data_IF_239535743984
#
_entry.id   IF_239535743984
#
_cell.length_a   1.000
_cell.length_b   1.000
_cell.length_c   1.000
_cell.angle_alpha   90.00
_cell.angle_beta   90.00
_cell.angle_gamma   90.00
#
_symmetry.space_group_name_H-M   'P 1'
#
loop_
_entity.id
_entity.type
_entity.pdbx_description
1 polymer ?
#
# COMPACT_ATOMS: atom_id res chain seq x y z
N UNK A 1 9.10 -45.64 13.61
CA UNK A 1 8.66 -45.75 11.92
C UNK A 1 7.10 -45.95 11.75
N UNK A 2 6.53 -45.10 12.27
CA UNK A 2 4.94 -44.13 11.96
C UNK A 2 4.81 -44.37 10.50
N UNK A 3 3.57 -45.52 10.06
CA UNK A 3 3.55 -45.38 8.56
C UNK A 3 2.83 -44.52 7.88
N UNK A 4 4.19 -43.99 6.76
CA UNK A 4 3.56 -42.68 5.97
C UNK A 4 2.69 -44.11 4.66
N UNK A 5 1.90 -43.60 4.61
CA UNK A 5 0.56 -44.43 3.47
C UNK A 5 0.94 -43.40 2.31
N UNK A 6 1.81 -44.25 1.05
CA UNK A 6 2.53 -43.37 0.08
C UNK A 6 1.48 -42.22 -0.75
N UNK A 7 2.01 -41.30 -0.83
CA UNK A 7 1.78 -40.06 -1.44
C UNK A 7 0.96 -40.23 -2.16
N UNK A 8 -0.90 -40.44 -2.20
CA UNK A 8 -1.53 -39.95 -3.13
C UNK A 8 -1.29 -38.48 -3.46
N UNK A 9 -1.71 -38.75 -5.24
CA UNK A 9 -1.97 -37.35 -6.13
C UNK A 9 -2.29 -36.47 -4.98
N UNK A 10 -2.09 -35.09 -4.89
CA UNK A 10 -2.29 -34.27 -3.94
C UNK A 10 -3.54 -33.38 -4.92
N UNK A 11 -4.88 -33.65 -4.23
CA UNK A 11 -5.94 -32.93 -5.48
C UNK A 11 -6.53 -32.05 -4.58
N UNK A 12 -6.56 -31.01 -5.74
CA UNK A 12 -6.50 -29.62 -5.13
C UNK A 12 -8.47 -29.14 -5.17
N UNK A 13 -8.82 -29.04 -3.68
CA UNK A 13 -9.97 -29.04 -3.21
C UNK A 13 -11.04 -27.88 -4.15
N UNK A 14 -12.26 -28.27 -4.43
CA UNK A 14 -12.78 -27.54 -5.27
C UNK A 14 -13.01 -25.94 -4.49
N UNK A 15 -12.66 -24.58 -5.42
CA UNK A 15 -12.49 -23.62 -4.64
C UNK A 15 -12.31 -23.60 -6.20
N UNK A 16 -13.62 -22.13 -6.42
CA UNK A 16 -13.91 -21.22 -7.67
C UNK A 16 -13.10 -20.08 -7.86
N UNK A 17 -12.87 -19.07 -8.49
CA UNK A 17 -12.39 -17.95 -8.84
C UNK A 17 -13.45 -17.04 -8.09
N UNK A 18 -14.75 -17.19 -8.38
CA UNK A 18 -15.49 -15.98 -7.52
C UNK A 18 -16.13 -16.17 -6.90
N UNK A 19 -15.58 -17.27 -5.61
CA UNK A 19 -15.60 -17.57 -4.33
C UNK A 19 -14.71 -16.80 -3.10
N UNK A 20 -15.75 -16.57 -2.27
CA UNK A 20 -14.46 -15.32 -1.00
C UNK A 20 -14.95 -15.69 0.19
N UNK A 21 -14.41 -16.52 0.86
CA UNK A 21 -14.80 -16.68 2.33
C UNK A 21 -13.63 -16.09 3.58
N UNK A 22 -14.26 -15.68 4.71
CA UNK A 22 -13.59 -15.39 5.70
C UNK A 22 -13.77 -16.27 7.38
N UNK A 23 -13.09 -15.95 8.19
CA UNK A 23 -13.23 -16.45 9.66
C UNK A 23 -12.85 -15.47 10.45
N UNK A 24 -13.90 -15.72 12.01
CA UNK A 24 -13.34 -14.45 12.74
C UNK A 24 -12.59 -15.44 13.62
N UNK A 25 -11.71 -15.04 14.33
CA UNK A 25 -11.08 -15.55 15.57
C UNK A 25 -10.26 -14.86 16.42
N UNK A 26 -11.06 -15.17 18.01
CA UNK A 26 -9.95 -14.38 18.95
C UNK A 26 -8.41 -13.93 18.92
N UNK A 27 -7.85 -13.51 20.00
CA UNK A 27 -6.39 -13.48 20.08
C UNK A 27 -5.48 -14.25 19.79
N UNK A 28 -5.92 -15.43 20.55
CA UNK A 28 -5.67 -16.92 20.43
C UNK A 28 -5.30 -17.87 18.99
N UNK A 29 -5.99 -17.38 18.16
CA UNK A 29 -6.41 -17.81 16.83
C UNK A 29 -7.43 -19.25 17.27
N UNK A 30 -8.01 -19.10 17.83
CA UNK A 30 -9.17 -19.77 18.36
C UNK A 30 -10.49 -19.35 17.21
N UNK A 31 -11.38 -20.42 16.31
CA UNK A 31 -12.02 -19.89 15.26
C UNK A 31 -13.49 -19.50 16.26
N UNK A 32 -14.31 -18.24 16.21
CA UNK A 32 -15.48 -18.06 16.70
C UNK A 32 -16.90 -17.90 15.37
N UNK A 33 -16.25 -18.06 14.21
CA UNK A 33 -17.45 -18.13 13.44
C UNK A 33 -16.33 -17.86 11.91
N UNK A 34 -16.91 -18.03 10.66
CA UNK A 34 -16.73 -18.10 9.17
C UNK A 34 -18.12 -18.05 8.42
N UNK A 35 -18.22 -17.59 7.19
CA UNK A 35 -19.49 -18.18 6.25
C UNK A 35 -19.19 -19.09 6.12
N UNK A 36 -20.15 -19.63 5.10
CA UNK A 36 -20.59 -21.53 4.66
C UNK A 36 -19.88 -21.65 3.54
N UNK A 37 -19.08 -20.68 2.65
CA UNK A 37 -18.02 -21.34 1.79
C UNK A 37 -16.88 -21.31 2.82
N UNK A 38 -16.25 -21.16 3.90
CA UNK A 38 -15.26 -21.48 4.53
C UNK A 38 -15.62 -23.11 5.87
N UNK A 39 -16.66 -23.39 5.84
CA UNK A 39 -17.44 -24.15 6.26
C UNK A 39 -17.26 -25.36 5.30
N UNK A 40 -17.84 -25.47 4.38
CA UNK A 40 -17.87 -26.18 2.92
C UNK A 40 -16.14 -26.60 3.03
N UNK A 41 -15.76 -25.61 2.37
CA UNK A 41 -13.69 -26.15 1.64
C UNK A 41 -13.32 -26.46 2.56
N UNK A 42 -13.20 -26.16 3.89
CA UNK A 42 -12.85 -27.06 4.86
C UNK A 42 -13.08 -28.44 5.16
N UNK A 43 -14.07 -28.78 4.35
CA UNK A 43 -14.70 -29.98 4.85
C UNK A 43 -15.08 -30.48 6.19
N UNK A 44 -14.62 -29.62 7.44
CA UNK A 44 -15.49 -29.74 8.23
C UNK A 44 -16.91 -29.41 8.78
N UNK A 45 -17.74 -29.83 9.60
CA UNK A 45 -18.90 -29.75 10.05
C UNK A 45 -18.87 -28.36 11.05
N UNK A 46 -19.24 -27.67 11.27
CA UNK A 46 -19.26 -26.12 11.78
C UNK A 46 -19.08 -26.01 13.38
N UNK A 47 -19.69 -27.28 13.82
CA UNK A 47 -19.74 -27.73 15.30
C UNK A 47 -18.19 -28.23 15.38
N UNK A 48 -17.42 -28.89 14.48
CA UNK A 48 -16.22 -29.05 14.57
C UNK A 48 -14.93 -28.03 14.24
N UNK A 49 -15.53 -26.89 13.61
CA UNK A 49 -14.48 -25.64 13.39
C UNK A 49 -14.59 -24.85 14.60
N UNK A 50 -15.96 -24.33 15.39
CA UNK A 50 -15.73 -23.64 16.54
C UNK A 50 -15.38 -23.63 17.54
N UNK A 51 -14.67 -23.43 18.10
CA UNK A 51 -13.95 -23.34 19.48
C UNK A 51 -12.38 -24.09 18.68
N UNK A 52 -12.28 -24.58 17.69
CA UNK A 52 -10.84 -25.27 17.41
C UNK A 52 -9.70 -23.94 17.40
N UNK A 53 -8.53 -24.11 17.29
CA UNK A 53 -7.61 -23.21 16.80
C UNK A 53 -7.16 -23.60 15.30
N UNK A 54 -7.51 -22.64 14.83
CA UNK A 54 -7.72 -21.83 13.20
C UNK A 54 -6.35 -22.67 12.70
N UNK A 55 -5.09 -23.17 13.06
CA UNK A 55 -4.40 -24.44 12.48
C UNK A 55 -4.55 -25.51 12.20
N UNK A 56 -5.91 -25.85 12.80
CA UNK A 56 -6.75 -27.33 11.69
C UNK A 56 -6.41 -27.64 10.27
N UNK A 57 -6.85 -26.28 9.52
CA UNK A 57 -6.66 -26.25 8.45
C UNK A 57 -5.53 -26.10 7.89
N UNK A 58 -4.72 -25.89 8.39
CA UNK A 58 -2.71 -25.57 8.24
C UNK A 58 -2.26 -26.98 7.45
N UNK A 59 -2.45 -26.91 5.86
CA UNK A 59 -1.03 -27.50 5.49
C UNK A 59 0.15 -27.53 5.75
N UNK A 60 0.79 -29.01 6.06
CA UNK A 60 2.26 -29.45 6.11
C UNK A 60 3.42 -28.14 5.83
N UNK A 61 2.89 -28.90 4.10
CA UNK A 61 4.12 -27.99 3.20
C UNK A 61 3.86 -26.26 3.75
N UNK A 62 3.13 -25.64 4.46
CA UNK A 62 3.76 -24.31 4.62
C UNK A 62 4.84 -24.02 5.52
N UNK A 63 5.63 -23.35 5.22
CA UNK A 63 6.90 -22.33 5.36
C UNK A 63 5.97 -22.33 7.31
N UNK A 64 6.60 -22.26 8.13
CA UNK A 64 6.99 -21.91 9.21
C UNK A 64 7.50 -20.25 9.36
N UNK A 65 8.22 -19.66 8.85
CA UNK A 65 8.54 -18.86 8.94
C UNK A 65 7.17 -17.03 8.53
N UNK A 66 7.00 -17.96 7.16
CA UNK A 66 5.52 -17.06 7.15
C UNK A 66 4.69 -16.78 8.02
N UNK A 67 3.90 -18.20 8.73
CA UNK A 67 3.15 -18.01 10.05
C UNK A 67 4.09 -16.97 11.01
N UNK A 68 5.51 -17.20 11.41
CA UNK A 68 5.79 -16.33 12.04
C UNK A 68 5.66 -14.82 11.76
N UNK A 69 6.06 -14.32 10.60
CA UNK A 69 5.87 -13.34 9.94
C UNK A 69 3.87 -12.64 9.86
N UNK A 70 3.15 -13.68 9.84
CA UNK A 70 1.58 -13.29 10.05
C UNK A 70 1.23 -13.13 11.32
N UNK A 71 1.72 -13.80 12.39
CA UNK A 71 1.94 -13.73 13.67
C UNK A 71 2.30 -12.31 14.33
N UNK A 72 3.93 -12.23 14.10
CA UNK A 72 4.57 -10.80 14.53
C UNK A 72 3.26 -9.50 13.86
N UNK A 73 2.80 -9.39 12.85
CA UNK A 73 2.11 -8.64 12.57
C UNK A 73 0.78 -8.45 13.08
N UNK A 74 -0.33 -9.35 13.67
CA UNK A 74 -1.42 -9.20 13.88
C UNK A 74 -1.00 -9.21 15.78
N UNK A 75 -0.31 -9.51 15.68
CA UNK A 75 0.32 -9.33 17.52
C UNK A 75 0.42 -8.12 17.73
N UNK A 76 1.26 -7.30 16.62
CA UNK A 76 1.25 -5.67 17.10
C UNK A 76 0.30 -5.00 16.21
N UNK A 77 -1.41 -5.38 16.24
CA UNK A 77 -2.30 -4.72 15.66
C UNK A 77 -2.24 -3.90 14.25
N UNK A 78 -1.66 -5.09 13.17
CA UNK A 78 -0.56 -4.79 12.28
C UNK A 78 -1.74 -5.51 10.96
N UNK A 79 -2.32 -5.14 9.78
CA UNK A 79 -2.71 -6.15 8.77
C UNK A 79 -1.46 -6.76 8.46
N UNK A 80 -2.17 -7.65 7.77
CA UNK A 80 -1.09 -8.90 6.99
C UNK A 80 -1.70 -9.38 6.19
N UNK A 81 -0.95 -9.59 4.96
CA UNK A 81 -1.70 -10.63 3.64
C UNK A 81 0.08 -11.51 3.51
N UNK A 82 -0.91 -13.00 2.91
CA UNK A 82 0.34 -14.02 2.79
C UNK A 82 -0.75 -14.88 1.97
N UNK A 83 0.49 -15.44 1.36
CA UNK A 83 -0.77 -16.66 0.47
C UNK A 83 -0.14 -18.09 1.37
N UNK A 84 -1.29 -18.78 1.22
CA UNK A 84 -1.16 -20.25 2.31
C UNK A 84 -1.84 -20.90 1.81
N UNK A 85 -0.71 -22.07 1.53
CA UNK A 85 -1.55 -23.56 1.42
C UNK A 85 -2.49 -23.96 2.89
N UNK A 86 -3.74 -24.41 2.69
CA UNK A 86 -4.32 -25.01 3.40
C UNK A 86 -4.75 -26.26 3.13
N UNK A 87 -5.18 -27.35 4.02
CA UNK A 87 -5.42 -29.10 4.38
C UNK A 87 -7.25 -28.89 4.54
N UNK A 88 -7.92 -29.64 3.78
CA UNK A 88 -9.56 -29.73 4.00
C UNK A 88 -8.91 -31.23 5.14
N UNK A 89 -10.05 -31.02 5.85
CA UNK A 89 -10.18 -32.71 6.41
C UNK A 89 -10.18 -34.22 5.50
N UNK A 90 -10.52 -34.15 4.39
CA UNK A 90 -10.65 -34.87 3.51
C UNK A 90 -9.18 -35.23 3.06
N UNK A 91 -8.29 -34.24 3.53
CA UNK A 91 -6.99 -34.17 2.71
C UNK A 91 -6.56 -33.69 1.55
N UNK A 92 -7.53 -32.93 0.70
CA UNK A 92 -7.52 -32.16 -0.53
C UNK A 92 -6.63 -30.66 -0.51
N UNK A 93 -6.09 -29.71 -0.83
CA UNK A 93 -5.13 -29.11 -0.74
C UNK A 93 -6.01 -27.97 -1.61
N UNK A 94 -5.95 -26.11 -0.63
CA UNK A 94 -6.36 -25.25 -1.34
C UNK A 94 -5.23 -24.34 -0.94
N UNK A 95 -4.96 -23.48 -2.53
CA UNK A 95 -4.40 -22.10 -2.08
C UNK A 95 -5.14 -21.13 -1.77
N UNK A 96 -4.53 -19.87 -0.95
CA UNK A 96 -5.40 -18.54 -0.73
C UNK A 96 -4.56 -17.59 -0.62
N UNK A 97 -4.65 -16.57 -1.32
CA UNK A 97 -4.43 -15.32 -0.60
C UNK A 97 -5.30 -14.77 0.44
N UNK A 98 -4.71 -14.68 2.19
CA UNK A 98 -5.23 -14.70 2.99
C UNK A 98 -4.88 -13.44 3.30
N UNK A 99 -5.89 -12.31 3.49
CA UNK A 99 -5.50 -10.95 4.34
C UNK A 99 -6.16 -10.74 5.57
N UNK A 100 -5.53 -10.95 6.51
CA UNK A 100 -5.76 -10.73 7.82
C UNK A 100 -5.94 -9.34 8.50
N UNK A 101 -7.24 -8.78 9.27
CA UNK A 101 -7.30 -7.61 9.29
C UNK A 101 -7.16 -7.82 11.28
N UNK A 102 -6.95 -7.07 11.97
CA UNK A 102 -7.15 -7.12 13.16
C UNK A 102 -8.58 -6.14 13.98
N UNK A 103 -9.52 -6.43 14.25
CA UNK A 103 -10.26 -5.23 15.00
C UNK A 103 -10.90 -5.61 16.73
N UNK A 104 -10.25 -4.81 17.49
CA UNK A 104 -10.56 -5.36 18.87
C UNK A 104 -9.29 -6.23 19.24
N UNK A 105 -10.32 -7.05 19.80
CA UNK A 105 -9.77 -8.29 20.33
C UNK A 105 -9.70 -9.45 19.66
N UNK A 106 -9.90 -9.25 18.56
CA UNK A 106 -10.22 -10.29 17.17
C UNK A 106 -9.87 -10.35 15.85
N UNK A 107 -9.45 -11.02 15.21
CA UNK A 107 -8.97 -11.19 14.02
C UNK A 107 -10.06 -11.56 12.79
N UNK A 108 -10.12 -10.75 11.74
CA UNK A 108 -10.83 -11.61 10.32
C UNK A 108 -9.78 -11.55 9.69
N UNK A 109 -9.71 -13.14 8.38
CA UNK A 109 -9.24 -13.69 7.71
C UNK A 109 -10.06 -13.69 6.60
N UNK A 110 -10.04 -12.85 5.30
CA UNK A 110 -10.56 -12.83 4.36
C UNK A 110 -9.46 -13.25 3.34
N UNK A 111 -10.17 -14.34 2.65
CA UNK A 111 -9.19 -15.23 1.22
C UNK A 111 -10.22 -15.11 0.18
N UNK A 112 -9.20 -15.04 -1.19
CA UNK A 112 -9.57 -15.56 -2.36
C UNK A 112 -8.49 -16.20 -3.09
N UNK A 113 -9.25 -16.94 -4.03
CA UNK A 113 -8.57 -17.73 -4.71
C UNK A 113 -7.02 -17.28 -5.39
N UNK A 114 -5.89 -17.20 -5.30
CA UNK A 114 -4.70 -16.23 -6.05
C UNK A 114 -4.56 -17.05 -7.62
N UNK A 115 -4.16 -16.06 -7.96
CA UNK A 115 -4.16 -16.31 -9.61
C UNK A 115 -3.21 -14.66 -10.11
N UNK A 116 -2.66 -14.25 -9.70
CA UNK A 116 -1.43 -13.11 -9.61
C UNK A 116 -0.50 -14.19 -10.53
N UNK A 117 0.34 -13.16 -10.86
CA UNK A 117 1.78 -13.55 -11.25
C UNK A 117 3.14 -13.96 -10.05
N UNK A 118 2.88 -13.52 -9.50
CA UNK A 118 3.23 -13.25 -7.66
C UNK A 118 2.63 -14.40 -6.72
N UNK A 119 2.04 -15.50 -7.10
CA UNK A 119 2.00 -16.59 -6.41
C UNK A 119 2.61 -17.74 -7.29
N UNK A 120 3.25 -17.45 -8.45
CA UNK A 120 3.97 -18.54 -8.73
C UNK A 120 5.05 -18.20 -8.93
N UNK A 121 5.61 -16.82 -8.55
CA UNK A 121 6.98 -17.03 -8.02
C UNK A 121 7.18 -17.06 -6.43
N UNK A 122 6.21 -16.96 -5.56
CA UNK A 122 6.04 -17.44 -4.37
C UNK A 122 5.89 -18.77 -3.79
N UNK A 123 5.42 -19.77 -4.88
CA UNK A 123 5.51 -21.11 -4.57
C UNK A 123 7.02 -21.52 -4.51
N UNK A 124 7.67 -21.18 -5.42
CA UNK A 124 9.41 -21.31 -5.57
C UNK A 124 9.82 -20.95 -4.50
N UNK A 125 9.16 -19.76 -4.04
CA UNK A 125 10.11 -19.02 -2.62
C UNK A 125 9.95 -19.99 -1.51
N UNK A 126 8.68 -20.54 -1.36
CA UNK A 126 7.40 -21.46 -0.32
C UNK A 126 8.85 -22.95 -0.56
N UNK A 127 9.03 -23.64 -1.54
CA UNK A 127 10.04 -24.86 -1.61
C UNK A 127 11.28 -24.58 -1.21
N UNK A 128 11.77 -23.07 -1.39
CA UNK A 128 13.22 -22.75 -0.99
C UNK A 128 13.00 -22.96 0.63
N UNK A 129 12.13 -22.51 1.12
CA UNK A 129 11.81 -21.91 2.39
C UNK A 129 11.58 -23.47 3.37
N UNK A 130 11.57 -24.53 2.78
CA UNK A 130 10.78 -25.47 3.42
C UNK A 130 12.09 -26.22 3.09
N UNK A 131 12.96 -26.36 1.87
CA UNK A 131 14.18 -26.98 1.87
C UNK A 131 14.88 -26.20 3.43
N UNK A 132 15.35 -25.00 3.49
CA UNK A 132 15.89 -24.55 4.63
C UNK A 132 15.28 -24.96 5.84
N UNK A 133 13.93 -24.98 5.90
CA UNK A 133 13.55 -25.27 7.61
C UNK A 133 13.67 -26.84 7.40
N UNK A 134 13.62 -27.80 6.51
CA UNK A 134 14.36 -28.89 6.88
C UNK A 134 15.81 -28.85 7.04
N UNK A 135 16.61 -28.68 6.74
CA UNK A 135 18.08 -28.51 7.38
C UNK A 135 18.05 -27.84 8.34
N UNK A 136 17.63 -26.92 8.50
CA UNK A 136 17.82 -25.96 10.12
C UNK A 136 16.79 -25.48 10.49
N UNK A 137 16.10 -25.70 10.54
CA UNK A 137 14.55 -25.01 11.38
C UNK A 137 14.16 -23.66 10.76
N UNK A 138 13.36 -23.03 11.25
CA UNK A 138 12.98 -21.84 11.10
C UNK A 138 14.04 -21.02 11.58
N UNK A 139 14.92 -21.11 12.05
CA UNK A 139 16.11 -19.69 11.96
C UNK A 139 16.81 -20.00 10.76
N UNK A 140 16.90 -20.82 9.75
CA UNK A 140 17.76 -21.26 8.57
C UNK A 140 16.93 -20.06 7.37
N UNK A 141 15.34 -20.66 7.45
CA UNK A 141 14.94 -19.73 6.92
C UNK A 141 14.17 -18.48 7.09
N UNK A 142 14.40 -17.96 8.51
CA UNK A 142 14.23 -16.36 8.53
C UNK A 142 14.77 -15.52 7.94
N UNK A 143 16.38 -15.51 7.78
CA UNK A 143 17.31 -14.49 7.16
C UNK A 143 17.03 -14.74 5.71
N UNK A 144 16.70 -15.59 4.70
CA UNK A 144 16.47 -16.26 3.69
C UNK A 144 15.30 -15.91 3.23
N UNK A 145 14.23 -15.32 3.65
CA UNK A 145 12.87 -15.14 2.98
C UNK A 145 12.95 -13.95 3.32
N UNK A 146 13.64 -12.87 3.62
CA UNK A 146 13.75 -11.18 3.27
C UNK A 146 14.60 -10.65 2.09
N UNK A 147 15.85 -12.41 2.05
CA UNK A 147 16.36 -12.20 0.91
C UNK A 147 15.68 -12.53 -0.15
N UNK A 148 15.44 -13.72 -0.24
CA UNK A 148 14.10 -13.78 -1.22
C UNK A 148 13.46 -12.79 -1.91
N UNK A 149 12.61 -11.89 -1.16
CA UNK A 149 12.05 -11.25 -1.00
C UNK A 149 12.60 -10.14 -1.63
N UNK A 150 14.37 -9.81 -1.69
CA UNK A 150 14.76 -8.46 -2.18
C UNK A 150 15.27 -9.06 -3.48
N UNK A 151 15.67 -10.54 -4.16
CA UNK A 151 15.36 -10.74 -5.21
C UNK A 151 14.00 -10.40 -6.44
N UNK A 152 13.31 -10.43 -5.86
CA UNK A 152 12.01 -10.46 -6.31
C UNK A 152 11.68 -8.52 -6.32
N UNK A 153 12.64 -7.78 -5.94
CA UNK A 153 12.55 -6.07 -5.91
C UNK A 153 12.00 -6.15 -4.75
N UNK A 154 11.44 -6.82 -3.48
CA UNK A 154 11.13 -5.88 -2.43
C UNK A 154 12.34 -5.66 -1.24
N UNK A 155 11.76 -4.50 -0.75
CA UNK A 155 12.86 -4.20 0.74
C UNK A 155 11.84 -4.62 1.93
N UNK A 156 10.91 -4.84 2.02
CA UNK A 156 10.19 -5.65 3.11
C UNK A 156 9.71 -6.12 2.83
N UNK A 157 8.65 -7.03 3.74
CA UNK A 157 7.49 -7.88 3.87
C UNK A 157 6.35 -6.88 3.47
N UNK A 158 6.51 -6.05 4.36
CA UNK A 158 5.22 -4.73 3.88
C UNK A 158 5.07 -4.02 2.51
N UNK A 159 6.56 -4.45 1.83
CA UNK A 159 6.18 -3.52 0.28
C UNK A 159 6.09 -4.77 -0.59
N UNK A 160 6.02 -6.26 0.05
CA UNK A 160 5.75 -7.55 -0.44
C UNK A 160 3.86 -7.67 -0.54
N UNK A 161 3.68 -7.84 0.58
CA UNK A 161 2.27 -7.72 0.97
C UNK A 161 1.39 -7.29 0.25
N UNK A 162 1.64 -6.08 0.16
CA UNK A 162 0.81 -4.72 -0.11
C UNK A 162 0.90 -5.12 -1.97
N UNK A 163 1.99 -5.21 -2.64
CA UNK A 163 2.02 -5.81 -3.88
C UNK A 163 1.28 -6.97 -4.24
N UNK A 164 1.42 -7.83 -3.37
CA UNK A 164 0.68 -9.12 -3.76
C UNK A 164 -0.89 -8.53 -3.76
N UNK A 165 -1.48 -8.14 -2.31
CA UNK A 165 -3.07 -7.72 -2.56
C UNK A 165 -3.24 -7.15 -3.42
N UNK A 166 -2.52 -6.14 -3.62
CA UNK A 166 -3.43 -5.06 -5.02
C UNK A 166 -3.35 -6.05 -6.61
N UNK A 167 -2.11 -6.72 -6.64
CA UNK A 167 -2.28 -7.70 -8.11
C UNK A 167 -3.02 -8.84 -8.02
N UNK A 168 -3.33 -9.40 -6.72
CA UNK A 168 -4.45 -10.18 -6.68
C UNK A 168 -5.66 -9.64 -6.78
N UNK A 169 -6.62 -8.64 -6.72
CA UNK A 169 -7.72 -8.15 -6.67
C UNK A 169 -7.70 -7.64 -8.22
N UNK A 170 -6.67 -7.01 -8.39
CA UNK A 170 -6.55 -6.75 -9.82
C UNK A 170 -6.62 -7.98 -10.82
N UNK A 171 -6.22 -9.13 -10.71
CA UNK A 171 -6.43 -10.20 -11.48
C UNK A 171 -8.35 -10.79 -11.46
N UNK A 172 -8.27 -10.62 -9.83
CA UNK A 172 -9.93 -11.08 -9.23
C UNK A 172 -10.85 -10.48 -10.13
N UNK A 173 -10.70 -8.78 -10.25
CA UNK A 173 -11.78 -8.18 -10.90
C UNK A 173 -11.75 -8.66 -12.82
N UNK A 174 -10.32 -8.45 -12.71
CA UNK A 174 -10.71 -9.47 -14.27
C UNK A 174 -11.70 -10.40 -14.64
N UNK A 175 -10.80 -11.75 -13.64
CA UNK A 175 -11.71 -12.95 -13.50
C UNK A 175 -13.26 -13.09 -13.41
N UNK A 176 -14.05 -11.55 -12.13
CA UNK A 176 -15.48 -11.42 -12.03
C UNK A 176 -15.62 -10.95 -13.38
N UNK A 177 -15.19 -10.21 -14.19
CA UNK A 177 -15.37 -9.24 -15.58
C UNK A 177 -16.33 -10.41 -16.32
N UNK A 178 -15.25 -11.57 -17.00
CA UNK A 178 -15.77 -12.54 -17.46
C UNK A 178 -17.22 -13.47 -17.34
N UNK A 179 -17.11 -13.60 -15.97
CA UNK A 179 -18.13 -14.48 -15.34
C UNK A 179 -19.11 -13.79 -15.66
N UNK A 180 -20.30 -14.27 -16.19
CA UNK A 180 -21.89 -14.03 -16.67
C UNK A 180 -22.42 -14.11 -15.46
N UNK A 181 -22.55 -12.67 -14.77
CA UNK A 181 -22.91 -11.53 -13.60
C UNK A 181 -24.68 -12.08 -13.93
N UNK A 182 -25.81 -12.58 -15.26
CA UNK A 182 -26.78 -13.02 -15.60
C UNK A 182 -27.20 -14.35 -14.69
N UNK A 183 -26.02 -14.91 -14.18
CA UNK A 183 -26.21 -16.45 -13.54
C UNK A 183 -26.43 -16.14 -11.97
N UNK A 184 -26.32 -14.52 -11.39
CA UNK A 184 -26.68 -14.50 -9.99
C UNK A 184 -27.89 -13.96 -9.58
N UNK A 185 -28.55 -14.15 -9.89
CA UNK A 185 -29.97 -13.50 -9.49
C UNK A 185 -30.46 -13.59 -8.17
N UNK A 186 -30.62 -12.69 -7.61
CA UNK A 186 -31.03 -12.79 -6.03
C UNK A 186 -32.51 -12.94 -5.89
N UNK A 187 -32.37 -14.18 -4.69
CA UNK A 187 -33.82 -14.51 -4.70
C UNK A 187 -34.87 -13.70 -4.46
N UNK A 188 -35.90 -14.36 -4.73
CA UNK A 188 -37.17 -13.21 -3.92
C UNK A 188 -37.17 -13.24 -2.66
N UNK A 189 -37.34 -12.19 -2.19
CA UNK A 189 -37.47 -11.78 -0.75
C UNK A 189 -38.62 -11.49 -0.68
N UNK A 190 -39.21 -12.11 0.83
CA UNK A 190 -40.41 -12.29 1.58
C UNK A 190 -40.35 -12.36 2.87
N UNK A 191 -39.09 -12.01 2.95
CA UNK A 191 -39.30 -11.49 4.75
C UNK A 191 -38.51 -10.21 5.03
N UNK A 192 -38.87 -9.43 6.31
CA UNK A 192 -38.12 -8.14 6.64
C UNK A 192 -36.50 -8.54 6.92
N UNK A 193 -36.19 -9.43 7.31
CA UNK A 193 -34.70 -9.57 7.00
C UNK A 193 -34.39 -9.59 6.09
N UNK A 194 -34.60 -10.13 5.18
CA UNK A 194 -34.10 -10.26 3.75
C UNK A 194 -34.14 -9.15 3.10
N UNK A 195 -35.29 -8.25 3.04
CA UNK A 195 -35.64 -6.96 3.16
C UNK A 195 -34.25 -6.43 3.64
N UNK A 196 -34.18 -6.27 4.71
CA UNK A 196 -33.14 -5.18 5.36
C UNK A 196 -31.24 -5.64 5.09
N UNK A 197 -31.44 -7.41 4.49
CA UNK A 197 -30.02 -7.84 4.09
C UNK A 197 -29.84 -7.58 2.35
N UNK A 198 -30.96 -7.38 2.11
CA UNK A 198 -30.83 -7.05 0.48
C UNK A 198 -30.34 -5.62 0.53
N UNK A 199 -31.27 -4.23 1.16
CA UNK A 199 -30.55 -2.94 1.15
C UNK A 199 -29.18 -2.92 1.54
N UNK A 200 -28.80 -3.83 2.63
CA UNK A 200 -27.70 -3.83 3.33
C UNK A 200 -26.55 -4.37 2.08
N UNK A 201 -27.14 -5.01 1.11
CA UNK A 201 -26.10 -5.60 -0.38
C UNK A 201 -26.34 -4.51 -1.13
N UNK A 202 -27.07 -3.61 -1.17
CA UNK A 202 -27.12 -2.41 -2.33
C UNK A 202 -26.06 -1.09 -1.86
N UNK A 203 -26.16 -1.13 -0.20
CA UNK A 203 -24.98 -0.39 -0.02
C UNK A 203 -23.68 -0.55 0.49
N UNK A 204 -23.53 -1.71 0.06
CA UNK A 204 -21.93 -2.12 -0.23
C UNK A 204 -21.78 -2.37 -1.62
N UNK A 205 -22.67 -2.61 -2.63
CA UNK A 205 -22.27 -2.24 -3.80
C UNK A 205 -22.16 -0.75 -4.13
N UNK A 206 -22.73 0.19 -3.80
CA UNK A 206 -22.75 1.48 -4.09
C UNK A 206 -20.89 1.84 -3.67
N UNK A 207 -20.95 1.34 -2.05
CA UNK A 207 -19.70 1.62 -1.61
C UNK A 207 -18.85 1.21 -2.63
N UNK A 208 -18.40 -0.30 -3.12
CA UNK A 208 -17.57 -0.69 -3.95
C UNK A 208 -17.72 0.27 -5.20
N UNK A 209 -18.80 0.81 -5.98
CA UNK A 209 -18.45 1.59 -7.13
C UNK A 209 -17.94 2.74 -6.93
N UNK A 210 -17.49 3.61 -5.14
CA UNK A 210 -17.50 4.86 -5.07
C UNK A 210 -15.95 4.12 -4.52
N UNK A 211 -15.43 3.42 -4.48
CA UNK A 211 -13.80 3.40 -4.04
C UNK A 211 -13.79 2.60 -4.85
N UNK A 212 -14.10 1.94 -5.85
CA UNK A 212 -13.15 1.58 -7.02
C UNK A 212 -12.39 2.44 -8.09
N UNK A 213 -13.20 3.80 -7.68
CA UNK A 213 -12.13 5.28 -8.49
C UNK A 213 -10.68 5.26 -7.82
N UNK A 214 -10.81 4.99 -6.42
CA UNK A 214 -8.97 4.68 -5.91
C UNK A 214 -8.43 4.00 -6.26
N UNK A 215 -9.19 2.94 -6.39
CA UNK A 215 -8.35 1.82 -6.87
C UNK A 215 -7.79 1.49 -8.30
N UNK A 216 -8.88 2.66 -9.12
CA UNK A 216 -8.25 2.74 -10.11
C UNK A 216 -6.97 3.78 -10.86
N UNK A 217 -6.95 4.18 -9.06
CA UNK A 217 -5.68 5.35 -9.39
C UNK A 217 -4.44 5.45 -9.08
N UNK A 218 -4.58 3.82 -8.61
CA UNK A 218 -3.15 3.23 -7.82
C UNK A 218 -1.84 3.34 -8.20
N UNK A 219 -1.65 3.29 -9.88
CA UNK A 219 -0.63 3.57 -10.31
C UNK A 219 -0.61 5.18 -10.74
N UNK A 220 -1.26 5.74 -10.44
CA UNK A 220 -0.93 7.12 -10.75
C UNK A 220 -0.39 7.58 -8.81
N UNK A 221 -0.91 6.99 -8.03
CA UNK A 221 0.25 6.93 -6.92
C UNK A 221 1.28 6.55 -7.16
N UNK A 222 1.59 5.15 -7.53
CA UNK A 222 3.01 4.82 -7.76
C UNK A 222 3.77 5.47 -8.70
N UNK A 223 3.45 6.44 -9.30
CA UNK A 223 4.21 7.06 -10.77
C UNK A 223 4.86 8.39 -9.79
N UNK A 224 3.51 9.23 -9.11
CA UNK A 224 3.76 10.12 -7.95
C UNK A 224 5.25 9.48 -6.80
N UNK A 225 4.87 8.52 -6.25
CA UNK A 225 6.02 7.93 -5.42
C UNK A 225 7.68 8.02 -6.39
N UNK A 226 7.86 7.99 -7.79
CA UNK A 226 8.97 7.41 -8.25
C UNK A 226 9.48 8.59 -8.43
N UNK A 227 8.45 9.81 -9.00
CA UNK A 227 8.76 10.98 -10.17
C UNK A 227 9.44 11.72 -8.22
N UNK A 228 9.04 11.74 -7.20
CA UNK A 228 9.38 12.53 -6.20
C UNK A 228 10.31 11.98 -5.44
N UNK A 229 10.91 10.88 -5.54
CA UNK A 229 12.24 10.02 -5.14
C UNK A 229 13.11 10.44 -5.96
N UNK A 230 13.54 10.02 -7.34
CA UNK A 230 13.98 10.56 -7.92
C UNK A 230 14.29 11.56 -8.12
N UNK A 231 13.36 12.81 -8.23
CA UNK A 231 13.90 14.10 -8.29
C UNK A 231 14.18 14.85 -7.40
N UNK A 232 14.10 14.25 -5.90
CA UNK A 232 13.74 14.42 -5.04
C UNK A 232 15.62 14.50 -4.54
N UNK A 233 16.24 13.28 -4.83
CA UNK A 233 17.91 12.38 -5.29
C UNK A 233 18.30 13.43 -6.04
N UNK A 234 18.11 14.04 -7.35
CA UNK A 234 18.77 14.84 -8.36
C UNK A 234 18.76 15.88 -7.58
N UNK A 235 18.28 16.66 -7.09
CA UNK A 235 18.34 17.63 -6.30
C UNK A 235 19.13 17.98 -5.35
N UNK A 236 19.68 16.76 -4.59
CA UNK A 236 20.88 16.71 -3.36
C UNK A 236 22.12 16.43 -4.25
N UNK A 237 21.72 15.94 -5.52
CA UNK A 237 23.41 16.10 -6.47
C UNK A 237 23.20 17.40 -7.03
N UNK A 238 23.02 18.02 -7.70
CA UNK A 238 22.84 19.10 -8.19
C UNK A 238 23.32 20.75 -6.93
N UNK A 239 22.79 20.65 -5.60
CA UNK A 239 23.07 20.83 -4.46
C UNK A 239 24.48 20.85 -3.99
N UNK A 240 24.84 19.53 -3.95
CA UNK A 240 26.45 19.53 -3.37
C UNK A 240 27.64 19.41 -4.61
N UNK A 241 27.29 19.86 -5.86
CA UNK A 241 27.65 20.51 -6.68
C UNK A 241 28.22 21.83 -6.78
N UNK A 242 26.84 23.25 -6.49
CA UNK A 242 26.92 23.92 -6.08
C UNK A 242 27.55 24.33 -5.24
N UNK A 243 27.88 23.56 -4.29
CA UNK A 243 29.11 23.54 -2.61
C UNK A 243 29.94 24.00 -2.99
N UNK A 244 30.43 22.71 -4.15
CA UNK A 244 31.74 21.81 -4.42
C UNK A 244 32.17 23.22 -5.87
N UNK A 245 31.63 23.81 -5.98
CA UNK A 245 32.12 25.00 -7.51
C UNK A 245 31.87 26.27 -6.65
N UNK A 246 31.21 26.52 -5.32
CA UNK A 246 31.61 27.67 -4.50
C UNK A 246 32.78 27.54 -4.11
N UNK A 247 33.14 26.27 -3.03
CA UNK A 247 34.59 25.74 -3.30
C UNK A 247 35.79 26.29 -4.02
N UNK A 248 35.64 25.45 -5.44
CA UNK A 248 36.44 25.91 -6.14
C UNK A 248 36.76 27.87 -6.87
N UNK A 249 35.60 28.12 -7.02
CA UNK A 249 35.39 29.60 -6.80
C UNK A 249 36.55 30.36 -5.80
N UNK A 250 35.95 30.09 -4.54
CA UNK A 250 37.04 30.72 -3.25
C UNK A 250 38.09 30.32 -3.31
N UNK A 251 38.34 28.96 -3.94
CA UNK A 251 40.43 28.52 -3.49
C UNK A 251 40.96 29.69 -4.84
N UNK A 252 39.91 29.80 -6.11
CA UNK A 252 40.81 30.22 -7.09
C UNK A 252 40.87 31.66 -6.82
N UNK A 253 39.96 32.63 -6.11
CA UNK A 253 39.99 34.07 -5.66
C UNK A 253 41.30 33.78 -4.96
N UNK A 254 41.85 33.40 -4.20
CA UNK A 254 42.93 33.80 -4.01
C UNK A 254 43.96 33.27 -4.47
N UNK A 255 44.27 32.89 -5.52
CA UNK A 255 44.91 32.72 -6.52
C UNK A 255 45.46 33.71 -7.84
N UNK A 256 44.65 34.99 -7.39
CA UNK A 256 44.93 36.05 -8.29
C UNK A 256 45.49 37.31 -7.63
N UNK A 257 46.62 37.87 -8.32
CA UNK A 257 47.00 38.70 -7.54
C UNK A 257 46.40 40.37 -8.15
N UNK A 258 45.60 40.07 -8.46
CA UNK A 258 44.79 41.61 -8.80
C UNK A 258 43.43 40.86 -9.34
N UNK A 259 42.32 41.85 -8.66
CA UNK A 259 40.61 41.65 -8.60
C UNK A 259 40.27 40.45 -8.11
N UNK A 260 40.84 39.40 -7.53
CA UNK A 260 40.35 38.58 -6.33
C UNK A 260 39.79 38.69 -5.29
N UNK A 261 39.36 39.32 -4.74
CA UNK A 261 38.49 40.31 -4.07
C UNK A 261 37.50 40.51 -4.36
N UNK A 262 36.92 40.73 -5.35
CA UNK A 262 35.69 41.21 -6.54
C UNK A 262 35.12 39.42 -6.28
N UNK A 263 35.97 38.37 -6.70
CA UNK A 263 35.66 36.68 -7.09
C UNK A 263 35.23 36.06 -5.41
N UNK A 264 35.95 36.50 -4.96
CA UNK A 264 36.18 36.20 -3.22
C UNK A 264 34.44 36.34 -2.81
N UNK A 265 34.09 37.37 -2.68
CA UNK A 265 32.82 37.74 -2.18
C UNK A 265 31.62 36.97 -3.24
N UNK A 266 31.37 37.28 -4.52
CA UNK A 266 31.01 36.12 -5.34
C UNK A 266 30.91 34.79 -4.93
N UNK A 267 32.52 34.27 -4.68
CA UNK A 267 32.55 33.04 -4.29
C UNK A 267 31.51 32.95 -2.76
N UNK A 268 32.35 33.77 -2.18
CA UNK A 268 31.01 33.74 -0.55
C UNK A 268 29.39 33.60 -1.04
N UNK A 269 28.86 34.97 -1.53
CA UNK A 269 27.68 34.83 -1.82
C UNK A 269 27.05 33.30 -2.19
N UNK A 270 27.51 33.02 -3.44
CA UNK A 270 26.95 31.02 -4.21
C UNK A 270 27.11 30.55 -2.92
N UNK A 271 28.38 30.25 -1.88
CA UNK A 271 28.54 29.12 -1.01
C UNK A 271 27.62 29.44 0.10
N UNK A 272 26.42 31.16 0.71
CA UNK A 272 25.75 31.24 1.54
C UNK A 272 24.67 30.72 1.06
N UNK A 273 24.19 31.38 -0.93
CA UNK A 273 23.26 30.34 -1.09
C UNK A 273 23.13 29.55 -1.44
N UNK A 274 24.72 28.40 -2.16
CA UNK A 274 24.20 26.89 -1.81
C UNK A 274 23.68 26.01 -0.37
N UNK A 275 24.35 27.03 0.80
CA UNK A 275 23.89 26.14 2.37
C UNK A 275 21.96 26.68 2.36
N UNK A 276 21.66 27.21 2.27
CA UNK A 276 20.60 27.78 2.48
C UNK A 276 19.63 26.77 1.32
N UNK A 277 20.21 26.69 0.10
CA UNK A 277 19.28 25.75 -0.62
C UNK A 277 19.82 24.26 0.02
N UNK A 278 20.33 24.32 0.46
CA UNK A 278 20.91 22.75 0.70
C UNK A 278 19.65 22.52 1.90
N UNK A 279 19.43 23.05 2.76
CA UNK A 279 18.66 23.28 3.99
C UNK A 279 17.05 23.34 3.28
N UNK A 280 16.76 23.89 2.69
CA UNK A 280 15.42 23.63 1.93
C UNK A 280 15.21 21.97 1.05
N UNK A 281 16.51 21.82 0.37
CA UNK A 281 16.40 20.65 0.01
C UNK A 281 16.14 19.33 0.63
N UNK A 282 17.04 19.51 2.08
CA UNK A 282 16.70 18.83 3.18
C UNK A 282 15.19 18.81 3.47
N UNK A 283 14.51 19.72 3.69
CA UNK A 283 13.24 19.65 4.38
C UNK A 283 12.58 19.54 3.28
N UNK A 284 12.41 19.49 2.02
CA UNK A 284 12.12 18.79 0.70
C UNK A 284 11.91 17.15 1.33
N UNK A 285 13.34 16.75 1.16
CA UNK A 285 13.41 15.31 0.94
C UNK A 285 13.09 14.76 2.04
N UNK A 286 12.62 15.62 3.38
CA UNK A 286 11.99 14.98 4.42
C UNK A 286 10.56 14.48 4.51
N UNK A 287 10.16 15.61 3.26
CA UNK A 287 8.45 15.88 3.36
C UNK A 287 8.37 14.60 1.85
N UNK A 288 9.22 14.32 0.72
CA UNK A 288 9.01 13.43 0.02
C UNK A 288 8.74 11.96 0.77
N UNK A 289 9.87 11.72 1.71
CA UNK A 289 10.31 10.60 2.29
C UNK A 289 8.60 9.79 2.94
N UNK A 290 7.95 11.45 4.32
CA UNK A 290 6.49 11.01 4.46
C UNK A 290 5.38 11.00 3.50
N UNK A 291 5.62 11.62 2.41
CA UNK A 291 4.67 11.31 1.11
C UNK A 291 4.77 10.18 0.72
N UNK A 292 5.90 9.63 0.52
CA UNK A 292 6.23 7.94 -0.16
C UNK A 292 5.64 6.83 1.23
N UNK A 293 5.98 7.00 2.01
CA UNK A 293 5.16 6.41 3.39
C UNK A 293 4.02 6.18 3.22
N UNK A 294 3.41 7.46 3.40
CA UNK A 294 2.25 7.74 3.30
C UNK A 294 1.35 7.12 2.30
N UNK A 295 1.97 7.14 1.51
CA UNK A 295 1.40 6.51 -0.21
C UNK A 295 1.53 5.50 0.04
N UNK A 296 2.12 4.19 0.56
CA UNK A 296 2.65 3.16 0.47
C UNK A 296 1.44 2.53 1.38
N UNK A 297 0.99 3.53 2.60
CA UNK A 297 0.02 3.29 3.24
C UNK A 297 -1.73 3.43 2.96
N UNK A 298 -1.56 4.35 1.98
CA UNK A 298 -2.82 4.34 1.36
C UNK A 298 -3.30 3.59 0.08
N UNK A 299 -2.30 3.31 -0.48
CA UNK A 299 -2.41 1.69 -1.64
C UNK A 299 -2.82 0.70 -1.17
N UNK A 300 -2.04 0.47 0.12
CA UNK A 300 -2.26 -0.91 0.90
C UNK A 300 -3.80 -0.77 1.23
N UNK A 301 -4.45 0.53 1.94
CA UNK A 301 -5.46 0.85 2.88
C UNK A 301 -6.76 0.98 1.63
N UNK A 302 -6.26 0.88 0.79
CA UNK A 302 -7.52 1.09 -0.68
C UNK A 302 -7.59 -0.28 -1.25
N UNK A 303 -6.48 -1.26 -0.88
CA UNK A 303 -6.89 -2.50 -1.32
C UNK A 303 -7.26 -3.17 -0.21
N UNK A 304 -6.83 -3.31 0.80
CA UNK A 304 -7.72 -3.46 1.67
C UNK A 304 -9.23 -3.73 2.09
N UNK A 305 -10.00 -2.15 2.09
CA UNK A 305 -11.45 -2.11 1.60
C UNK A 305 -12.01 -2.18 0.86
N UNK A 306 -10.91 -2.44 -0.84
CA UNK A 306 -11.63 -3.28 -1.81
C UNK A 306 -12.26 -4.82 -1.51
N UNK A 307 -11.42 -5.49 -0.98
CA UNK A 307 -11.26 -6.54 -0.49
C UNK A 307 -12.73 -7.07 0.90
N UNK A 308 -12.22 -6.11 1.87
CA UNK A 308 -13.23 -5.57 3.27
C UNK A 308 -14.84 -5.91 2.23
N UNK A 309 -15.08 -4.67 1.26
CA UNK A 309 -16.46 -4.49 0.76
C UNK A 309 -16.98 -5.45 -0.15
N UNK A 310 -16.15 -6.08 -0.75
CA UNK A 310 -16.50 -7.44 -1.08
C UNK A 310 -17.30 -8.48 -0.70
N UNK A 311 -16.44 -9.14 0.41
CA UNK A 311 -16.60 -9.74 1.33
C UNK A 311 -17.92 -9.21 2.41
N UNK A 312 -17.90 -8.40 2.60
CA UNK A 312 -19.31 -7.70 2.77
C UNK A 312 -20.52 -8.00 1.46
N UNK A 313 -20.37 -7.57 0.59
CA UNK A 313 -21.12 -8.02 -0.24
C UNK A 313 -21.56 -9.15 -0.74
N UNK A 314 -19.95 -10.10 -0.80
CA UNK A 314 -20.34 -11.62 -0.85
C UNK A 314 -21.20 -12.20 0.24
N UNK A 315 -20.64 -11.97 1.31
CA UNK A 315 -21.43 -12.38 2.56
C UNK A 315 -22.79 -12.19 2.21
N UNK A 316 -23.17 -11.08 2.51
CA UNK A 316 -25.01 -10.33 2.10
C UNK A 316 -25.43 -11.16 1.19
N UNK A 317 -24.90 -11.57 -0.10
CA UNK A 317 -25.56 -12.25 -1.45
C UNK A 317 -25.81 -13.91 -0.74
N UNK A 318 -24.33 -14.37 -0.33
CA UNK A 318 -24.44 -15.75 0.25
C UNK A 318 -25.48 -16.09 1.32
N UNK A 319 -25.78 -14.79 2.11
CA UNK A 319 -26.59 -15.33 3.28
C UNK A 319 -27.84 -15.07 2.80
N UNK A 320 -28.31 -14.38 1.44
CA UNK A 320 -30.08 -14.36 0.84
C UNK A 320 -29.92 -15.40 0.41
N UNK A 321 -28.92 -16.19 -0.53
CA UNK A 321 -29.35 -17.30 -1.36
C UNK A 321 -29.20 -18.89 -0.44
N UNK A 322 -28.88 -18.77 0.82
CA UNK A 322 -29.60 -19.54 1.91
C UNK A 322 -30.81 -19.63 2.72
N UNK A 323 -31.45 -18.23 2.11
CA UNK A 323 -33.14 -18.59 2.29
C UNK A 323 -33.10 -18.57 3.89
N UNK A 324 -32.81 -17.50 4.57
CA UNK A 324 -32.22 -17.65 6.19
C UNK A 324 -33.66 -16.81 6.57
N UNK A 325 -34.24 -17.46 7.48
CA UNK A 325 -35.75 -17.06 7.85
C UNK A 325 -35.31 -16.64 9.09
N UNK A 326 -34.42 -16.50 9.94
CA UNK A 326 -34.13 -15.76 11.41
C UNK A 326 -33.11 -15.68 11.13
N UNK A 327 -32.88 -14.48 12.64
CA UNK A 327 -31.65 -13.71 12.53
C UNK A 327 -30.60 -14.92 13.59
N UNK A 328 -29.61 -15.16 13.59
CA UNK A 328 -28.79 -15.98 14.09
C UNK A 328 -28.07 -14.66 14.76
N UNK A 329 -27.86 -15.24 16.20
CA UNK A 329 -26.83 -14.04 16.90
C UNK A 329 -24.96 -13.98 15.80
N UNK A 330 -24.91 -15.50 15.57
CA UNK A 330 -23.46 -15.49 13.95
C UNK A 330 -23.95 -14.32 13.28
N UNK A 331 -25.01 -14.21 12.25
CA UNK A 331 -25.43 -13.51 11.48
C UNK A 331 -24.87 -11.78 11.44
N UNK A 332 -25.66 -11.45 12.92
CA UNK A 332 -25.53 -10.32 13.65
C UNK A 332 -23.68 -9.86 13.91
N UNK A 333 -23.33 -11.02 14.36
CA UNK A 333 -21.92 -10.78 14.53
C UNK A 333 -20.90 -10.32 13.45
N UNK A 334 -20.99 -11.58 12.32
CA UNK A 334 -20.47 -11.46 11.04
C UNK A 334 -20.53 -9.84 10.38
N UNK A 335 -22.29 -9.50 10.39
CA UNK A 335 -22.50 -8.16 9.52
C UNK A 335 -21.72 -7.12 10.61
N UNK A 336 -21.60 -6.72 11.58
CA UNK A 336 -21.46 -5.94 12.65
C UNK A 336 -19.66 -5.74 12.59
N UNK A 337 -19.36 -7.18 12.29
CA UNK A 337 -18.12 -7.05 12.45
C UNK A 337 -17.30 -6.33 10.86
N UNK A 338 -17.59 -6.69 9.67
CA UNK A 338 -17.77 -6.36 8.37
C UNK A 338 -17.59 -5.19 8.21
N UNK A 339 -18.86 -4.66 8.66
CA UNK A 339 -19.00 -3.26 8.35
C UNK A 339 -18.10 -2.45 9.82
N UNK A 340 -18.03 -2.48 10.48
CA UNK A 340 -16.89 -1.88 11.28
C UNK A 340 -15.51 -2.09 11.24
N UNK A 341 -14.94 -2.92 10.22
CA UNK A 341 -14.30 -3.11 9.55
C UNK A 341 -13.87 -2.14 8.58
N UNK A 342 -14.71 -2.26 7.75
CA UNK A 342 -14.63 -0.73 6.41
C UNK A 342 -15.04 0.17 7.14
N UNK A 343 -15.56 0.25 7.88
CA UNK A 343 -15.55 1.42 8.58
C UNK A 343 -14.51 2.49 9.06
N UNK A 344 -13.44 1.12 9.91
CA UNK A 344 -12.20 1.88 10.46
C UNK A 344 -11.27 2.38 9.02
N UNK A 345 -11.60 1.28 8.29
CA UNK A 345 -10.58 1.62 7.32
C UNK A 345 -10.93 2.90 6.11
N UNK A 346 -11.72 3.09 6.49
CA UNK A 346 -11.97 4.54 5.76
C UNK A 346 -12.28 5.46 6.06
N UNK A 347 -11.99 5.30 7.97
CA UNK A 347 -11.30 6.85 8.57
C UNK A 347 -10.13 7.09 8.44
N UNK A 348 -9.07 6.30 8.15
CA UNK A 348 -8.15 5.81 7.79
C UNK A 348 -7.92 6.12 6.61
N UNK A 349 -8.58 5.46 5.42
CA UNK A 349 -8.23 6.39 4.00
C UNK A 349 -8.28 7.83 4.47
N UNK A 350 -9.61 8.29 5.12
CA UNK A 350 -9.81 9.96 4.71
C UNK A 350 -8.59 10.47 5.38
N UNK A 351 -8.22 10.04 6.86
CA UNK A 351 -6.46 10.93 7.26
C UNK A 351 -5.22 10.63 6.73
N UNK A 352 -5.54 9.68 5.74
CA UNK A 352 -3.87 9.45 4.82
C UNK A 352 -4.08 10.55 3.39
N UNK A 353 -5.53 10.65 3.46
CA UNK A 353 -5.32 11.62 2.08
C UNK A 353 -5.55 13.22 2.78
N UNK A 354 -6.13 13.46 3.84
CA UNK A 354 -5.44 14.84 4.68
C UNK A 354 -3.95 14.76 5.10
N UNK A 355 -3.35 14.47 5.17
CA UNK A 355 -2.08 14.05 5.59
C UNK A 355 -1.03 14.29 4.39
N UNK A 356 -1.18 13.45 2.72
CA UNK A 356 -0.78 13.54 1.71
C UNK A 356 -0.90 15.12 1.16
N UNK A 357 -2.35 15.57 1.38
CA UNK A 357 -2.65 16.60 0.71
C UNK A 357 -1.73 17.60 1.58
N UNK A 358 -1.50 17.61 3.06
CA UNK A 358 -0.38 18.55 3.53
C UNK A 358 0.48 18.53 3.11
N UNK A 359 1.35 17.14 3.38
CA UNK A 359 2.61 17.17 2.54
C UNK A 359 3.02 17.91 1.46
N UNK A 360 2.18 17.66 0.27
CA UNK A 360 2.35 18.42 -1.28
C UNK A 360 2.38 19.91 -0.62
N UNK A 361 1.32 20.65 -0.55
CA UNK A 361 1.19 21.82 0.04
C UNK A 361 2.56 22.56 0.52
N UNK A 362 2.93 21.35 1.97
CA UNK A 362 4.67 21.84 2.13
C UNK A 362 5.12 21.91 1.48
N UNK A 363 5.11 20.78 0.51
CA UNK A 363 6.77 20.51 -0.44
C UNK A 363 6.30 21.25 -1.42
N UNK A 364 5.85 22.04 -2.15
CA UNK A 364 5.31 23.03 -2.93
C UNK A 364 6.21 24.37 -2.61
N UNK A 365 5.61 24.75 -1.02
CA UNK A 365 5.98 26.15 -0.26
C UNK A 365 7.38 25.77 -0.57
N UNK A 366 8.05 24.72 0.26
CA UNK A 366 9.53 24.77 -0.23
C UNK A 366 10.45 24.71 -1.21
N UNK A 367 9.58 24.31 -2.35
CA UNK A 367 10.04 24.61 -3.91
C UNK A 367 9.77 25.90 -4.42
N UNK A 368 8.96 26.59 -4.32
CA UNK A 368 8.45 28.16 -4.52
C UNK A 368 10.12 29.13 -3.70
N UNK A 369 10.17 28.61 -2.38
CA UNK A 369 11.33 28.93 -1.83
C UNK A 369 12.83 28.54 -2.52
N UNK A 370 12.70 27.61 -2.52
CA UNK A 370 14.14 27.15 -3.73
C UNK A 370 14.52 27.92 -4.60
N UNK A 371 12.67 27.75 -5.48
CA UNK A 371 12.95 28.39 -6.68
C UNK A 371 13.98 29.64 -6.76
N UNK A 372 13.19 30.60 -5.88
CA UNK A 372 13.53 32.31 -5.51
C UNK A 372 15.20 32.40 -5.38
N UNK A 373 15.30 31.20 -4.73
CA UNK A 373 16.84 31.09 -4.32
C UNK A 373 17.95 30.58 -5.67
N UNK A 374 17.54 30.03 -6.43
CA UNK A 374 18.24 29.40 -7.68
C UNK A 374 18.19 30.69 -8.38
N UNK A 375 16.52 31.63 -8.50
CA UNK A 375 17.02 32.53 -9.56
C UNK A 375 17.83 33.56 -8.55
N UNK A 376 18.30 34.16 -7.20
CA UNK A 376 19.34 34.87 -6.70
C UNK A 376 20.42 34.21 -7.17
N UNK A 377 20.97 32.87 -7.21
CA UNK A 377 22.33 32.56 -7.42
C UNK A 377 22.54 32.62 -9.02
N UNK A 378 21.45 32.55 -9.85
CA UNK A 378 21.32 33.13 -11.38
C UNK A 378 21.63 34.70 -11.51
N UNK A 379 21.44 35.71 -10.50
CA UNK A 379 21.72 36.52 -10.50
C UNK A 379 23.32 36.81 -10.36
N UNK A 380 24.09 36.04 -9.08
CA UNK A 380 25.24 35.80 -8.87
C UNK A 380 26.13 35.63 -9.99
N UNK A 381 25.50 34.75 -10.74
CA UNK A 381 25.65 33.67 -11.34
C UNK A 381 26.27 34.92 -13.32
N UNK A 382 25.72 35.55 -13.50
CA UNK A 382 25.22 36.53 -14.69
C UNK A 382 26.47 37.66 -13.92
N UNK A 383 26.58 38.26 -13.08
CA UNK A 383 27.70 39.00 -12.54
C UNK A 383 29.01 38.88 -12.13
N UNK A 384 29.22 37.09 -12.28
CA UNK A 384 30.15 36.38 -12.32
C UNK A 384 30.75 36.55 -13.64
N UNK A 385 30.20 36.03 -14.28
CA UNK A 385 30.63 36.01 -16.22
C UNK A 385 30.72 37.41 -15.86
N UNK A 386 30.37 38.25 -16.07
CA UNK A 386 30.47 40.11 -16.52
C UNK A 386 31.82 40.62 -15.91
N UNK A 387 32.28 40.03 -14.36
CA UNK A 387 32.92 40.46 -13.71
C UNK A 387 34.37 39.30 -14.43
N UNK A 388 34.19 38.24 -14.28
CA UNK A 388 35.55 37.64 -15.34
C UNK A 388 35.72 38.16 -16.95
N UNK A 389 34.75 38.29 -17.95
CA UNK A 389 34.86 39.09 -19.15
C UNK A 389 35.47 40.09 -18.73
N UNK A 390 35.80 41.14 -17.58
CA UNK A 390 36.16 42.42 -17.64
C UNK A 390 37.91 42.42 -17.18
N UNK A 391 38.34 41.33 -16.61
CA UNK A 391 39.50 41.19 -15.89
C UNK A 391 40.57 40.58 -16.75
N UNK A 392 40.59 40.43 -18.22
CA UNK A 392 41.69 39.83 -18.74
C UNK A 392 42.08 38.51 -18.64
N UNK A 393 42.43 38.19 -17.63
CA UNK A 393 43.86 37.64 -16.92
C UNK A 393 42.20 35.43 -17.42
N UNK A 394 42.23 35.42 -18.45
CA UNK A 394 42.16 33.93 -18.70
C UNK A 394 43.04 32.71 -18.47
N UNK A 395 44.13 32.89 -17.49
CA UNK A 395 44.97 32.52 -16.48
C UNK A 395 44.22 31.54 -15.35
N UNK A 396 42.66 31.79 -15.35
CA UNK A 396 42.42 31.37 -13.72
C UNK A 396 40.78 31.06 -13.68
N UNK A 397 40.60 30.83 -14.92
CA UNK A 397 39.62 30.02 -15.35
C UNK A 397 37.89 30.26 -14.65
N UNK A 398 37.91 31.52 -14.05
CA UNK A 398 36.75 31.91 -13.15
C UNK A 398 35.33 31.85 -14.30
N UNK A 399 35.61 32.28 -15.26
CA UNK A 399 34.78 32.64 -16.67
C UNK A 399 33.80 30.72 -16.59
N UNK A 400 34.81 29.66 -16.47
CA UNK A 400 34.44 28.39 -16.56
C UNK A 400 33.77 27.65 -15.26
N UNK A 401 34.14 28.61 -14.35
CA UNK A 401 33.43 28.31 -12.94
C UNK A 401 31.69 28.91 -13.29
N UNK A 402 31.89 30.19 -13.23
CA UNK A 402 30.71 30.48 -13.51
C UNK A 402 29.79 30.33 -14.76
N UNK A 403 30.40 29.67 -15.88
CA UNK A 403 29.64 28.99 -17.45
C UNK A 403 28.93 27.21 -16.62
N UNK A 404 29.78 26.89 -15.88
CA UNK A 404 29.28 25.72 -14.86
C UNK A 404 28.13 25.94 -13.99
N UNK A 405 28.31 26.98 -13.16
CA UNK A 405 27.13 27.42 -11.97
C UNK A 405 25.62 26.92 -13.18
N UNK A 406 25.51 28.22 -14.07
CA UNK A 406 24.95 28.29 -15.08
C UNK A 406 23.82 27.09 -15.80
N UNK A 407 24.92 26.15 -15.71
CA UNK A 407 24.45 24.78 -16.09
C UNK A 407 23.69 24.10 -14.77
N UNK A 408 24.25 24.26 -13.33
CA UNK A 408 23.78 23.61 -12.46
C UNK A 408 22.80 24.46 -12.38
N UNK A 409 22.63 25.35 -12.51
CA UNK A 409 21.03 26.73 -11.88
C UNK A 409 20.10 26.07 -13.26
N UNK A 410 20.45 26.29 -14.34
CA UNK A 410 19.42 25.46 -15.85
C UNK A 410 18.45 24.55 -14.94
N UNK A 411 19.50 23.09 -14.29
CA UNK A 411 19.01 21.66 -14.17
C UNK A 411 18.25 22.03 -13.03
N UNK A 412 18.70 22.92 -12.03
CA UNK A 412 17.93 22.47 -10.67
C UNK A 412 16.74 23.42 -11.15
N UNK A 413 16.45 24.38 -11.72
CA UNK A 413 15.28 24.58 -12.39
C UNK A 413 14.47 23.82 -12.68
N UNK A 414 14.72 22.94 -13.90
CA UNK A 414 14.16 22.10 -14.21
C UNK A 414 13.51 20.91 -13.40
N UNK A 415 14.17 20.68 -12.26
CA UNK A 415 13.90 19.62 -11.72
C UNK A 415 12.56 19.87 -10.61
N UNK A 416 12.70 21.35 -10.51
CA UNK A 416 11.79 22.32 -9.32
C UNK A 416 10.45 22.05 -10.50
N UNK A 417 10.38 22.53 -11.39
CA UNK A 417 9.43 23.00 -12.19
C UNK A 417 8.91 21.46 -12.39
N UNK A 418 9.46 20.39 -12.90
CA UNK A 418 8.79 18.94 -12.73
C UNK A 418 8.00 18.34 -11.26
N UNK A 419 9.06 18.87 -10.34
CA UNK A 419 8.09 18.15 -8.76
C UNK A 419 7.19 19.54 -8.59
N UNK A 420 6.67 20.49 -8.93
CA UNK A 420 5.98 21.46 -8.99
C UNK A 420 4.88 21.09 -9.76
N UNK A 421 4.94 20.62 -11.02
CA UNK A 421 3.79 20.07 -11.86
C UNK A 421 3.06 18.45 -11.45
N UNK A 422 3.76 18.15 -10.96
CA UNK A 422 3.43 16.34 -10.66
C UNK A 422 2.46 16.84 -8.81
N UNK A 423 3.37 17.84 -7.99
CA UNK A 423 2.43 17.87 -7.41
C UNK A 423 1.51 18.62 -7.08
N UNK A 424 1.31 19.65 -7.90
CA UNK A 424 -0.14 20.61 -8.54
C UNK A 424 -0.88 19.42 -8.92
N UNK A 425 -1.02 18.59 -9.93
CA UNK A 425 -1.66 17.39 -10.34
C UNK A 425 -2.40 16.54 -9.79
N UNK A 426 -1.10 15.71 -9.10
CA UNK A 426 -1.59 15.13 -7.56
C UNK A 426 -3.08 15.77 -6.54
N UNK A 427 -2.38 16.96 -6.26
CA UNK A 427 -3.07 17.67 -5.67
C UNK A 427 -4.97 17.64 -5.69
N UNK A 428 -4.89 18.35 -7.21
CA UNK A 428 -6.28 18.48 -7.75
C UNK A 428 -6.58 17.17 -7.71
N UNK A 429 -5.87 16.02 -8.42
CA UNK A 429 -6.91 14.80 -8.01
C UNK A 429 -7.59 14.09 -7.06
N UNK A 430 -6.72 14.18 -6.28
CA UNK A 430 -6.66 13.89 -4.96
C UNK A 430 -8.01 14.95 -4.05
N UNK A 431 -7.94 16.33 -4.54
CA UNK A 431 -9.17 16.74 -4.32
C UNK A 431 -10.60 15.99 -5.07
N UNK A 432 -10.28 16.18 -6.17
CA UNK A 432 -11.30 15.33 -7.19
C UNK A 432 -11.89 14.02 -6.55
N UNK A 433 -11.30 13.47 -6.22
CA UNK A 433 -11.25 11.92 -5.18
C UNK A 433 -11.94 12.40 -4.06
N UNK A 434 -11.41 12.71 -3.19
CA UNK A 434 -12.25 13.65 -1.76
C UNK A 434 -13.78 13.73 -1.94
N UNK A 435 -13.83 15.07 -2.75
CA UNK A 435 -15.08 15.44 -3.40
C UNK A 435 -16.19 14.25 -3.90
N UNK A 436 -15.44 13.37 -5.12
CA UNK A 436 -16.43 12.12 -5.02
C UNK A 436 -16.63 11.06 -3.92
N UNK A 437 -16.04 11.29 -3.26
CA UNK A 437 -16.13 10.98 -1.79
C UNK A 437 -16.92 11.10 -1.25
N UNK A 438 -17.72 11.63 -1.32
CA UNK A 438 -19.15 13.17 -0.81
C UNK A 438 -20.21 11.71 -0.72
N UNK A 439 -20.81 11.78 0.70
CA UNK A 439 -21.53 10.80 1.36
C UNK A 439 -21.13 9.82 1.11
N UNK A 440 -19.82 9.35 1.55
CA UNK A 440 -19.69 7.90 2.21
C UNK A 440 -19.74 7.48 3.43
N UNK A 441 -19.21 8.92 4.42
CA UNK A 441 -19.86 8.42 5.37
C UNK A 441 -20.83 8.82 6.11
N UNK A 442 -22.09 9.53 5.29
CA UNK A 442 -23.46 8.88 5.39
C UNK A 442 -23.78 7.90 5.26
N UNK A 443 -23.31 6.97 4.09
CA UNK A 443 -23.75 6.02 3.67
C UNK A 443 -23.05 5.04 4.30
N UNK A 444 -21.79 4.78 4.90
CA UNK A 444 -21.77 4.34 6.11
C UNK A 444 -21.87 4.33 7.78
N UNK A 445 -23.08 5.38 7.50
CA UNK A 445 -23.61 5.91 9.07
C UNK A 445 -24.68 5.20 9.03
N UNK A 446 -25.67 4.75 7.74
CA UNK A 446 -26.68 4.30 7.35
C UNK A 446 -26.77 2.87 7.19
N UNK A 447 -25.81 2.20 6.87
CA UNK A 447 -24.89 1.29 6.78
C UNK A 447 -25.13 0.53 8.50
N UNK A 448 -24.64 1.13 9.05
CA UNK A 448 -24.55 1.00 10.49
C UNK A 448 -25.72 0.91 11.41
N UNK A 449 -26.74 1.67 10.60
CA UNK A 449 -28.26 2.27 11.59
C UNK A 449 -28.93 0.96 11.19
N UNK A 450 -28.53 0.52 10.00
CA UNK A 450 -29.49 -0.36 9.17
C UNK A 450 -29.01 -1.68 10.11
N UNK A 451 -27.52 -2.09 10.47
CA UNK A 451 -27.57 -3.38 10.94
C UNK A 451 -27.58 -3.43 12.66
N UNK A 452 -27.24 -2.75 12.77
CA UNK A 452 -28.17 -2.20 14.37
C UNK A 452 -29.50 -2.77 14.85
N UNK A 453 -30.45 -2.52 13.15
CA UNK A 453 -32.11 -2.87 13.44
C UNK A 453 -31.95 -4.48 12.82
N UNK A 454 -31.17 -5.09 12.24
CA UNK A 454 -31.09 -6.25 12.33
C UNK A 454 -30.47 -6.85 13.52
N UNK A 455 -29.36 -6.35 14.35
CA UNK A 455 -29.04 -7.19 15.51
C UNK A 455 -30.45 -6.64 17.02
N UNK A 456 -31.21 -6.23 16.86
CA UNK A 456 -32.32 -6.16 17.43
C UNK A 456 -33.53 -6.62 17.13
N UNK A 457 -33.71 -7.37 15.79
CA UNK A 457 -34.66 -7.66 15.41
C UNK A 457 -34.83 -9.52 16.28
N UNK A 458 -35.85 -9.96 16.56
CA UNK A 458 -35.78 -10.88 17.45
C UNK A 458 -35.81 -12.51 16.38
N UNK A 459 -35.02 -13.69 17.62
CA UNK A 459 -34.41 -14.49 16.79
C UNK A 459 -35.80 -15.63 15.85
#
# INVERSE_FOLDING_TARGET
MENRSPAGESKEAKFENDELFFSITDRTSTILTGNEVFVRISGYKKEELIGQYHNIIRHPDMPRVVFKVLWDHINNDKPVVAYVKNQAKTGEYYWVLAAVFPLNDRFISIRIKPNSQIFAAVRELYFKLLMAEASGGMESSEPMLMGLLAELGYNSYDDFMSDALLSELGEHKKILADIDQNSKVCPEIHTQLGTKLKLLLEYSQVLMHRYERWFEKVDMYKQVKIVFDEKGQELRHLARDIVFLSLNASVASYKVANGGETFGVLASDVRVNAKENDTLIGHIHTLVQSLTDTLNELIFTVSALNIQIEAVSYFLFETLQCHVQSVSSELKENISFLINLVSMYNEKLIALQLKMDCFIKESSTYLDQLERQVMYLGYIQVYGIIEAASNNDEKVGFGGIFSQLKGLIGKTSEEIIVMQKMGHNFHVENQNLMGEAGGIGTLLKQFRTESEIIKTMDE
#
